data_IF_983409766147
#
_entry.id   IF_983409766147
#
_cell.length_a   1.000
_cell.length_b   1.000
_cell.length_c   1.000
_cell.angle_alpha   90.00
_cell.angle_beta   90.00
_cell.angle_gamma   90.00
#
_symmetry.space_group_name_H-M   'P 1'
#
loop_
_entity.id
_entity.type
_entity.pdbx_description
1 polymer ?
#
# COMPACT_ATOMS: atom_id res chain seq x y z
N UNK A 1 -38.11 -23.19 -21.19
CA UNK A 1 -37.48 -24.76 -21.28
C UNK A 1 -36.18 -24.63 -21.71
N UNK A 2 -35.14 -23.84 -20.36
CA UNK A 2 -34.22 -25.29 -20.07
C UNK A 2 -32.96 -24.77 -20.75
N UNK A 3 -32.27 -23.89 -19.88
CA UNK A 3 -31.35 -24.59 -19.29
C UNK A 3 -30.01 -25.21 -19.99
N UNK A 4 -28.84 -24.42 -20.43
CA UNK A 4 -27.53 -24.88 -20.40
C UNK A 4 -26.44 -24.08 -19.18
N UNK A 5 -26.37 -24.75 -18.52
CA UNK A 5 -25.03 -24.63 -16.96
C UNK A 5 -24.02 -24.90 -17.82
N UNK A 6 -23.01 -24.20 -18.21
CA UNK A 6 -21.79 -24.86 -18.39
C UNK A 6 -20.86 -25.24 -17.26
N UNK A 7 -20.95 -26.30 -16.83
CA UNK A 7 -20.41 -26.91 -15.89
C UNK A 7 -18.76 -26.54 -16.03
N UNK A 8 -17.94 -25.77 -14.98
CA UNK A 8 -16.74 -25.60 -14.14
C UNK A 8 -16.89 -25.60 -13.33
N UNK A 9 -17.36 -26.44 -12.88
CA UNK A 9 -17.09 -27.27 -11.26
C UNK A 9 -16.54 -28.48 -10.98
N UNK A 10 -15.69 -28.38 -10.52
CA UNK A 10 -14.72 -29.43 -9.69
C UNK A 10 -14.30 -30.39 -10.65
N UNK A 11 -12.84 -30.60 -11.19
CA UNK A 11 -12.43 -31.60 -11.20
C UNK A 11 -11.47 -32.23 -10.07
N UNK A 12 -13.25 -32.49 -9.01
CA UNK A 12 -12.87 -33.15 -7.87
C UNK A 12 -13.81 -33.96 -7.41
N UNK A 13 -13.42 -35.19 -8.15
CA UNK A 13 -14.96 -35.77 -8.88
C UNK A 13 -14.30 -37.42 -8.82
N UNK A 14 -14.30 -38.27 -8.41
CA UNK A 14 -14.32 -39.90 -8.90
C UNK A 14 -13.44 -40.85 -9.26
N UNK A 15 -12.11 -41.28 -8.90
CA UNK A 15 -11.61 -42.54 -9.00
C UNK A 15 -11.70 -43.46 -8.28
N UNK A 16 -13.39 -43.83 -8.02
CA UNK A 16 -13.36 -45.06 -7.79
C UNK A 16 -12.66 -46.06 -8.49
N UNK A 17 -11.84 -47.00 -8.25
CA UNK A 17 -11.34 -47.83 -8.90
C UNK A 17 -11.73 -49.25 -7.90
N UNK A 18 -12.66 -49.92 -8.16
CA UNK A 18 -13.00 -50.97 -7.34
C UNK A 18 -11.75 -51.91 -6.73
N UNK A 19 -11.57 -52.32 -5.41
CA UNK A 19 -10.56 -53.40 -5.29
C UNK A 19 -10.25 -54.73 -5.57
N UNK A 20 -9.52 -54.79 -6.48
CA UNK A 20 -8.44 -56.26 -6.82
C UNK A 20 -7.23 -55.92 -6.80
N UNK A 21 -6.81 -56.18 -5.72
CA UNK A 21 -4.96 -56.85 -5.66
C UNK A 21 -3.91 -56.45 -6.80
N UNK A 22 -2.61 -56.58 -5.76
CA UNK A 22 -1.27 -56.44 -6.39
C UNK A 22 -0.72 -54.85 -6.65
N UNK A 23 0.66 -55.10 -5.82
CA UNK A 23 1.57 -53.80 -5.53
C UNK A 23 2.06 -53.27 -6.95
N UNK A 24 1.21 -52.09 -6.92
CA UNK A 24 2.09 -50.77 -7.87
C UNK A 24 2.20 -49.62 -7.47
N UNK A 25 3.57 -49.39 -6.62
CA UNK A 25 3.33 -48.03 -6.09
C UNK A 25 3.05 -46.91 -7.55
N UNK A 26 1.65 -46.22 -7.05
CA UNK A 26 1.16 -45.45 -7.92
C UNK A 26 2.34 -43.81 -8.25
N UNK A 27 3.00 -44.31 -9.30
CA UNK A 27 4.10 -43.41 -9.42
C UNK A 27 3.69 -41.64 -9.52
N UNK A 28 2.30 -41.24 -10.03
CA UNK A 28 1.36 -39.93 -9.95
C UNK A 28 1.09 -40.19 -8.70
N UNK A 29 0.63 -39.80 -7.38
CA UNK A 29 0.11 -39.86 -6.25
C UNK A 29 0.09 -37.90 -5.81
N UNK A 30 -0.69 -36.92 -6.37
CA UNK A 30 -0.55 -35.75 -6.11
C UNK A 30 -0.71 -35.71 -4.19
N UNK A 31 -1.13 -36.53 -3.81
CA UNK A 31 -1.56 -36.28 -2.05
C UNK A 31 0.20 -36.64 -1.45
N UNK A 32 1.11 -37.06 -2.24
CA UNK A 32 2.53 -37.53 -1.05
C UNK A 32 3.78 -36.01 -1.94
N UNK A 33 2.97 -35.59 -2.60
CA UNK A 33 3.77 -33.88 -3.79
C UNK A 33 4.18 -33.17 -2.11
N UNK A 34 4.98 -33.05 -1.86
CA UNK A 34 5.94 -31.66 -0.74
C UNK A 34 5.55 -30.36 -2.12
N UNK A 35 5.97 -29.85 -1.24
CA UNK A 35 7.07 -28.12 -1.11
C UNK A 35 7.71 -28.48 -2.34
N UNK A 36 7.93 -27.42 -3.78
CA UNK A 36 9.14 -27.69 -4.43
C UNK A 36 10.19 -27.29 -3.79
N UNK A 37 10.65 -26.70 -3.13
CA UNK A 37 11.51 -25.63 -2.09
C UNK A 37 12.20 -26.92 -1.77
N UNK A 38 13.34 -27.60 -1.50
CA UNK A 38 14.14 -28.50 -0.86
C UNK A 38 14.90 -27.57 0.00
N UNK A 39 15.26 -27.88 1.14
CA UNK A 39 16.15 -27.43 2.39
C UNK A 39 16.76 -28.26 3.17
N UNK A 40 18.21 -28.56 2.86
CA UNK A 40 18.77 -29.68 3.53
C UNK A 40 18.32 -29.98 5.11
N UNK A 41 18.17 -29.18 6.14
CA UNK A 41 17.63 -29.57 7.67
C UNK A 41 16.68 -29.88 7.53
N UNK A 42 15.32 -29.61 6.30
CA UNK A 42 14.29 -30.48 5.96
C UNK A 42 13.89 -31.95 6.65
N UNK A 43 14.77 -33.03 6.93
CA UNK A 43 15.14 -33.56 6.77
C UNK A 43 15.64 -34.41 8.39
N UNK A 44 16.03 -33.48 9.10
CA UNK A 44 16.54 -33.18 10.68
C UNK A 44 15.40 -32.94 11.35
N UNK A 45 14.54 -31.97 10.85
CA UNK A 45 13.40 -31.50 11.64
C UNK A 45 12.80 -32.48 12.72
N UNK A 46 12.61 -31.99 14.29
CA UNK A 46 12.01 -33.16 14.84
C UNK A 46 10.20 -33.15 14.97
N UNK A 47 9.47 -34.18 14.66
CA UNK A 47 8.17 -33.54 14.60
C UNK A 47 7.77 -34.65 15.72
N UNK A 48 6.92 -33.53 16.19
CA UNK A 48 5.51 -34.58 17.61
C UNK A 48 4.33 -34.53 16.98
N UNK A 49 3.82 -35.85 17.07
CA UNK A 49 2.78 -35.72 16.02
C UNK A 49 1.55 -35.94 16.84
N UNK A 50 0.68 -36.00 16.07
CA UNK A 50 -0.55 -36.31 17.13
C UNK A 50 -1.42 -36.01 18.24
N UNK A 51 -0.84 -34.53 18.39
CA UNK A 51 -1.07 -34.16 19.60
C UNK A 51 -2.81 -33.28 19.93
N UNK A 52 -3.45 -33.94 20.93
CA UNK A 52 -4.62 -33.39 20.55
C UNK A 52 -4.89 -31.75 21.39
N UNK A 53 -5.34 -30.84 20.67
CA UNK A 53 -5.70 -29.78 20.49
C UNK A 53 -6.91 -29.20 21.05
N UNK A 54 -8.36 -29.92 20.27
CA UNK A 54 -9.76 -29.66 20.80
C UNK A 54 -10.00 -31.19 20.74
N UNK A 55 -10.88 -31.67 22.24
CA UNK A 55 -11.45 -32.33 22.42
C UNK A 55 -12.77 -32.35 23.09
N UNK A 56 -13.76 -32.70 22.61
CA UNK A 56 -14.95 -32.16 22.86
C UNK A 56 -16.33 -34.08 22.77
N UNK A 57 -17.78 -33.80 23.13
CA UNK A 57 -18.49 -34.76 22.46
C UNK A 57 -18.51 -35.19 21.49
N UNK A 58 -17.84 -34.80 20.54
CA UNK A 58 -17.72 -34.93 18.70
C UNK A 58 -16.14 -35.71 18.06
N UNK A 59 -15.52 -35.93 19.70
CA UNK A 59 -14.07 -36.76 19.44
C UNK A 59 -13.02 -35.65 19.31
N UNK A 60 -12.03 -35.99 19.01
CA UNK A 60 -10.52 -35.51 19.24
C UNK A 60 -9.88 -34.96 18.03
N UNK A 61 -9.85 -33.76 17.57
CA UNK A 61 -8.56 -33.02 16.69
C UNK A 61 -7.44 -33.02 16.98
N UNK A 62 -6.72 -33.47 15.80
CA UNK A 62 -4.60 -33.71 16.41
C UNK A 62 -3.68 -32.50 15.54
N UNK A 63 -2.98 -32.04 15.87
CA UNK A 63 -2.31 -31.54 15.09
C UNK A 63 -0.99 -32.17 15.74
N UNK A 64 0.34 -31.88 14.31
CA UNK A 64 1.63 -31.75 14.41
C UNK A 64 2.11 -30.81 14.53
N UNK A 65 3.59 -30.47 15.54
CA UNK A 65 4.22 -30.20 15.49
C UNK A 65 5.90 -30.20 15.16
N UNK A 66 6.48 -29.06 14.14
CA UNK A 66 7.15 -29.30 14.03
C UNK A 66 8.36 -28.42 13.86
N UNK A 67 9.51 -29.15 14.65
CA UNK A 67 10.43 -27.88 15.83
C UNK A 67 11.94 -28.27 14.72
N UNK A 68 12.44 -26.69 14.63
CA UNK A 68 13.43 -26.44 14.27
C UNK A 68 14.84 -27.05 14.71
N UNK A 69 15.77 -27.23 13.87
CA UNK A 69 16.87 -28.19 14.13
C UNK A 69 17.78 -27.30 15.60
N UNK A 70 18.04 -27.85 16.48
CA UNK A 70 19.08 -27.20 17.45
C UNK A 70 17.52 -26.17 18.23
N UNK A 71 16.66 -26.74 18.74
CA UNK A 71 15.81 -25.86 19.65
C UNK A 71 16.20 -25.99 21.45
N UNK A 72 16.37 -24.87 22.04
CA UNK A 72 16.91 -25.12 23.24
C UNK A 72 15.66 -25.31 24.01
N UNK A 73 15.59 -25.51 25.31
CA UNK A 73 14.42 -25.82 25.78
C UNK A 73 13.49 -24.64 26.28
N UNK A 74 14.02 -23.09 26.64
CA UNK A 74 13.80 -22.10 26.52
C UNK A 74 13.26 -21.19 25.71
N UNK A 75 13.55 -21.57 24.33
CA UNK A 75 13.50 -20.80 23.43
C UNK A 75 12.17 -21.04 22.67
N UNK A 76 11.87 -19.85 22.60
CA UNK A 76 10.25 -19.38 22.43
C UNK A 76 10.30 -18.80 20.58
N UNK A 77 10.04 -19.47 19.79
CA UNK A 77 10.11 -19.33 18.24
C UNK A 77 8.54 -18.92 17.80
N UNK A 78 8.60 -17.98 17.11
CA UNK A 78 7.34 -18.08 16.13
C UNK A 78 7.15 -18.99 15.21
N UNK A 79 5.36 -19.26 15.41
CA UNK A 79 5.21 -20.42 14.72
C UNK A 79 4.14 -19.91 13.56
N UNK A 80 4.68 -21.03 12.01
CA UNK A 80 3.57 -20.97 11.03
C UNK A 80 2.63 -21.99 11.20
N UNK A 81 1.37 -22.04 11.20
CA UNK A 81 -0.11 -22.51 11.32
C UNK A 81 -0.47 -22.96 9.74
N UNK A 82 -0.55 -23.90 10.01
CA UNK A 82 -1.13 -24.44 7.96
C UNK A 82 -2.28 -25.04 8.25
N UNK A 83 -3.34 -24.11 7.87
CA UNK A 83 -4.87 -24.28 8.46
C UNK A 83 -5.24 -25.24 6.99
N UNK A 84 -5.90 -26.60 7.71
CA UNK A 84 -6.38 -27.77 7.02
C UNK A 84 -8.26 -27.03 6.89
N UNK A 85 -8.70 -26.49 6.75
CA UNK A 85 -9.90 -25.30 6.76
C UNK A 85 -10.85 -26.01 5.76
N UNK A 86 -11.14 -27.02 5.25
CA UNK A 86 -11.39 -28.05 4.41
C UNK A 86 -12.41 -29.69 4.88
N UNK A 87 -11.80 -29.93 6.12
CA UNK A 87 -12.31 -31.07 7.19
C UNK A 87 -11.29 -32.08 6.67
N UNK A 88 -11.78 -32.81 7.60
CA UNK A 88 -11.29 -34.58 7.34
C UNK A 88 -12.73 -35.67 6.47
N UNK A 89 -12.22 -36.08 5.45
CA UNK A 89 -13.16 -37.09 5.32
C UNK A 89 -13.41 -38.49 5.64
N UNK A 90 -14.26 -39.17 5.78
CA UNK A 90 -14.44 -40.78 6.40
C UNK A 90 -13.62 -41.16 5.22
N UNK A 91 -12.58 -42.44 5.30
CA UNK A 91 -12.47 -43.27 4.59
C UNK A 91 -10.99 -42.91 3.99
N UNK A 92 -10.70 -41.27 3.37
CA UNK A 92 -9.79 -40.67 3.24
C UNK A 92 -8.27 -40.47 3.58
N UNK A 93 -7.42 -40.28 3.19
CA UNK A 93 -6.07 -39.90 4.22
C UNK A 93 -6.28 -38.53 4.65
N UNK A 94 -5.76 -38.73 6.06
CA UNK A 94 -6.32 -37.49 6.51
C UNK A 94 -5.30 -36.04 6.32
N UNK A 95 -5.99 -34.73 5.83
CA UNK A 95 -5.31 -33.84 5.67
C UNK A 95 -3.91 -33.22 5.85
N UNK A 96 -3.94 -33.40 7.15
CA UNK A 96 -2.10 -33.08 7.56
C UNK A 96 -1.72 -34.18 7.22
N UNK A 97 -1.27 -35.28 6.81
CA UNK A 97 -0.49 -35.92 6.33
C UNK A 97 -0.21 -35.98 4.54
N UNK A 98 -0.87 -35.22 4.01
CA UNK A 98 -0.78 -35.00 2.79
C UNK A 98 0.89 -34.51 2.70
N UNK A 99 1.27 -34.59 1.40
CA UNK A 99 2.65 -34.01 1.10
C UNK A 99 2.99 -32.88 1.40
N UNK A 100 2.24 -32.26 1.06
CA UNK A 100 1.94 -30.21 1.21
C UNK A 100 2.01 -29.89 2.60
N UNK A 101 1.20 -30.94 3.41
CA UNK A 101 1.11 -30.42 4.80
C UNK A 101 1.93 -30.82 5.66
N UNK A 102 2.77 -31.75 5.26
CA UNK A 102 4.10 -32.04 5.91
C UNK A 102 5.52 -31.65 5.82
N UNK A 103 5.52 -31.26 4.01
CA UNK A 103 7.09 -30.67 3.74
C UNK A 103 7.11 -28.91 4.07
N UNK A 104 5.85 -28.12 3.69
CA UNK A 104 5.83 -26.63 4.31
C UNK A 104 6.24 -26.84 5.85
N UNK A 105 5.54 -27.25 6.63
CA UNK A 105 5.87 -27.50 8.05
C UNK A 105 7.72 -27.52 8.20
N UNK A 106 8.14 -28.70 7.87
CA UNK A 106 9.51 -28.94 7.83
C UNK A 106 10.39 -27.49 6.93
N UNK A 107 9.53 -26.91 6.26
CA UNK A 107 10.49 -26.05 5.26
C UNK A 107 10.59 -24.78 6.49
N UNK A 108 9.51 -24.30 6.63
CA UNK A 108 9.27 -23.00 8.01
C UNK A 108 10.31 -23.57 9.70
N UNK A 109 10.18 -24.96 9.42
CA UNK A 109 11.00 -25.34 10.74
C UNK A 109 12.91 -25.44 10.67
N UNK A 110 12.92 -25.57 9.05
CA UNK A 110 14.19 -25.45 8.81
C UNK A 110 14.67 -24.04 8.35
N UNK A 111 14.21 -23.12 8.77
CA UNK A 111 13.93 -21.73 8.48
C UNK A 111 14.00 -21.10 9.92
N UNK A 112 13.96 -21.88 11.55
CA UNK A 112 14.20 -21.49 12.47
C UNK A 112 12.53 -21.39 12.57
N UNK A 113 11.40 -21.62 12.10
CA UNK A 113 10.31 -21.20 12.86
C UNK A 113 9.66 -22.69 13.34
N UNK A 114 8.39 -22.55 14.44
CA UNK A 114 7.65 -24.03 14.23
C UNK A 114 6.82 -24.24 13.80
N UNK A 115 6.40 -24.92 13.07
CA UNK A 115 5.84 -25.76 11.50
C UNK A 115 4.75 -26.24 12.47
N UNK A 116 3.44 -26.01 12.39
CA UNK A 116 2.31 -26.49 12.69
C UNK A 116 1.06 -26.73 11.52
N UNK A 117 0.63 -28.45 11.58
CA UNK A 117 -0.20 -28.81 10.31
C UNK A 117 -1.58 -29.48 11.37
N UNK A 118 -2.64 -29.51 11.09
CA UNK A 118 -3.79 -29.76 11.90
C UNK A 118 -5.16 -30.38 11.25
N UNK A 119 -5.72 -31.07 12.36
CA UNK A 119 -6.86 -31.77 11.92
C UNK A 119 -7.90 -30.82 11.75
N UNK A 120 -9.06 -30.98 10.84
CA UNK A 120 -10.22 -30.00 11.27
C UNK A 120 -11.25 -30.86 11.09
N UNK A 121 -12.86 -30.73 11.65
CA UNK A 121 -13.65 -31.11 11.58
C UNK A 121 -14.90 -30.21 10.45
N UNK A 122 -14.83 -31.31 9.16
CA UNK A 122 -15.71 -30.50 8.01
C UNK A 122 -17.08 -29.55 8.35
N UNK A 123 -17.91 -30.29 9.33
CA UNK A 123 -18.69 -29.89 9.62
C UNK A 123 -18.64 -28.63 10.78
N UNK A 124 -17.55 -27.88 11.26
CA UNK A 124 -16.71 -27.20 12.17
C UNK A 124 -15.93 -26.98 12.19
N UNK A 125 -15.74 -26.15 10.65
CA UNK A 125 -14.49 -25.54 10.45
C UNK A 125 -14.01 -24.16 11.16
N UNK A 126 -14.74 -23.52 11.32
CA UNK A 126 -14.61 -22.61 12.32
C UNK A 126 -13.71 -22.50 13.96
N UNK A 127 -14.57 -23.69 14.79
CA UNK A 127 -14.35 -23.95 15.55
C UNK A 127 -13.08 -24.79 15.49
N UNK A 128 -12.88 -25.80 14.95
CA UNK A 128 -11.56 -26.31 14.68
C UNK A 128 -10.41 -24.88 14.55
N UNK A 129 -10.65 -24.36 13.80
CA UNK A 129 -9.68 -23.22 13.33
C UNK A 129 -9.93 -21.96 15.05
N UNK A 130 -10.55 -21.89 15.69
CA UNK A 130 -10.83 -21.03 16.67
C UNK A 130 -9.49 -22.15 18.09
N UNK A 131 -10.17 -23.63 17.74
CA UNK A 131 -9.64 -24.48 18.81
C UNK A 131 -8.15 -24.56 18.92
N UNK A 132 -7.66 -23.99 17.53
CA UNK A 132 -6.31 -24.87 17.33
C UNK A 132 -5.92 -23.47 17.63
N UNK A 133 -5.62 -22.20 17.67
CA UNK A 133 -5.61 -20.73 18.54
C UNK A 133 -5.39 -20.99 19.74
N UNK A 134 -6.64 -21.20 20.11
CA UNK A 134 -7.35 -21.49 22.05
C UNK A 134 -6.07 -22.58 22.17
N UNK A 135 -6.00 -23.79 21.99
CA UNK A 135 -5.04 -24.35 22.02
C UNK A 135 -3.23 -23.92 22.31
N UNK A 136 -3.03 -23.13 21.65
CA UNK A 136 -1.83 -22.26 21.26
C UNK A 136 -1.66 -20.93 22.32
N UNK A 137 -2.65 -20.66 22.62
CA UNK A 137 -2.72 -19.26 24.11
C UNK A 137 -2.32 -20.10 25.19
N UNK A 138 -3.29 -20.93 25.18
CA UNK A 138 -2.89 -22.47 26.77
C UNK A 138 -1.64 -22.55 26.28
N UNK A 139 -1.31 -23.43 25.74
CA UNK A 139 -0.11 -24.40 25.65
C UNK A 139 1.06 -24.48 25.09
N UNK A 140 1.08 -23.21 23.95
CA UNK A 140 1.89 -23.20 22.78
C UNK A 140 3.82 -23.12 23.59
N UNK A 141 4.11 -22.23 25.13
CA UNK A 141 4.93 -22.30 25.31
C UNK A 141 5.31 -23.42 25.88
N UNK A 142 4.67 -24.22 26.79
CA UNK A 142 5.32 -25.33 26.80
C UNK A 142 6.01 -26.59 25.28
N UNK A 143 5.57 -25.88 24.25
CA UNK A 143 5.81 -26.60 22.88
C UNK A 143 6.83 -25.41 22.00
N UNK A 144 7.60 -24.97 23.34
CA UNK A 144 8.34 -23.46 22.90
C UNK A 144 7.49 -22.68 21.42
N UNK A 145 6.64 -22.28 21.41
CA UNK A 145 5.82 -21.31 20.29
C UNK A 145 5.45 -20.30 21.17
N UNK A 146 5.75 -18.98 20.73
CA UNK A 146 5.22 -17.73 21.22
C UNK A 146 3.95 -17.60 20.66
N UNK A 147 2.97 -17.18 21.58
CA UNK A 147 1.98 -17.20 21.06
C UNK A 147 1.50 -16.02 20.47
N UNK A 148 2.15 -15.33 20.88
CA UNK A 148 1.89 -13.63 20.08
C UNK A 148 2.90 -13.43 19.02
N UNK A 149 3.58 -14.07 18.26
CA UNK A 149 3.96 -14.35 17.30
C UNK A 149 3.48 -15.56 16.33
N UNK A 150 2.27 -15.42 15.74
CA UNK A 150 2.09 -16.51 14.72
C UNK A 150 1.54 -15.91 13.23
N UNK A 151 2.13 -16.75 12.17
CA UNK A 151 1.74 -16.61 11.12
C UNK A 151 1.12 -17.84 10.37
N UNK A 152 -0.09 -17.37 9.37
CA UNK A 152 -1.31 -18.35 9.15
C UNK A 152 -0.87 -18.59 7.85
N UNK A 153 -0.84 -19.76 7.24
CA UNK A 153 -1.05 -20.30 5.70
C UNK A 153 -1.99 -21.06 5.29
N UNK A 154 -2.64 -20.97 4.43
CA UNK A 154 -3.89 -21.26 3.65
C UNK A 154 -3.99 -21.22 2.13
N UNK A 155 -4.38 -22.43 1.92
CA UNK A 155 -3.95 -22.70 -0.01
C UNK A 155 -5.50 -23.24 -0.55
N UNK A 156 -5.57 -22.91 -1.83
CA UNK A 156 -6.56 -23.09 -2.46
C UNK A 156 -8.11 -23.33 -1.36
N UNK A 157 -9.25 -23.77 -1.69
CA UNK A 157 -10.26 -24.18 -0.76
C UNK A 157 -10.22 -24.03 0.62
N UNK A 158 -8.99 -23.71 1.13
CA UNK A 158 -8.47 -23.95 2.65
C UNK A 158 -8.95 -22.22 2.87
N UNK A 159 -8.50 -21.34 1.61
CA UNK A 159 -8.45 -19.64 1.88
C UNK A 159 -9.62 -19.34 2.35
N UNK A 160 -11.07 -19.55 1.67
CA UNK A 160 -12.22 -19.23 1.94
C UNK A 160 -12.18 -18.98 3.93
N UNK A 161 -12.45 -20.04 4.06
CA UNK A 161 -12.79 -20.83 5.78
C UNK A 161 -11.96 -19.78 6.68
N UNK A 162 -10.42 -19.84 5.82
CA UNK A 162 -9.33 -19.57 6.89
C UNK A 162 -9.60 -17.73 6.71
N UNK A 163 -9.52 -17.16 5.58
CA UNK A 163 -9.52 -15.77 5.82
C UNK A 163 -11.38 -15.14 6.29
N UNK A 164 -12.16 -15.84 6.46
CA UNK A 164 -12.95 -16.16 7.40
C UNK A 164 -12.47 -15.63 8.90
N UNK A 165 -12.48 -16.26 9.47
CA UNK A 165 -11.55 -16.24 10.33
C UNK A 165 -10.68 -15.07 10.83
N UNK A 166 -9.77 -15.13 9.99
CA UNK A 166 -8.60 -14.45 10.25
C UNK A 166 -9.12 -12.96 10.14
N UNK A 167 -10.14 -12.39 9.44
CA UNK A 167 -10.32 -11.13 9.03
C UNK A 167 -11.85 -10.71 10.23
N UNK A 168 -12.20 -11.59 11.40
CA UNK A 168 -13.24 -11.51 12.54
C UNK A 168 -12.04 -10.83 13.43
N UNK A 169 -12.87 -10.08 14.47
CA UNK A 169 -12.62 -8.93 15.00
C UNK A 169 -11.98 -9.53 16.18
N UNK A 170 -12.65 -10.77 16.34
CA UNK A 170 -12.02 -12.08 17.73
C UNK A 170 -11.09 -13.24 16.69
N UNK A 171 -10.73 -12.71 15.87
CA UNK A 171 -9.49 -13.69 15.69
C UNK A 171 -7.69 -13.65 16.73
N UNK A 172 -7.40 -14.77 16.83
CA UNK A 172 -6.04 -14.38 17.93
C UNK A 172 -5.47 -13.45 17.41
N UNK A 173 -4.96 -12.87 18.29
CA UNK A 173 -4.30 -11.17 18.40
C UNK A 173 -2.48 -11.85 17.69
N UNK A 174 -2.29 -12.51 18.20
CA UNK A 174 -1.24 -13.07 18.61
C UNK A 174 -0.67 -13.51 16.63
N UNK A 175 -1.48 -13.54 16.22
CA UNK A 175 -1.66 -13.84 14.72
C UNK A 175 -1.01 -12.48 14.19
N UNK A 176 0.48 -12.20 13.37
CA UNK A 176 0.68 -11.23 12.99
C UNK A 176 0.86 -11.24 11.55
N UNK A 177 0.92 -12.13 10.80
CA UNK A 177 0.45 -12.02 9.43
C UNK A 177 0.06 -13.57 8.79
N UNK A 178 -0.39 -13.47 7.32
CA UNK A 178 -1.38 -14.35 6.79
C UNK A 178 -0.47 -14.87 5.66
N UNK A 179 -0.97 -16.05 4.86
CA UNK A 179 -0.40 -16.52 3.37
C UNK A 179 -0.93 -16.72 2.95
N UNK A 180 -1.76 -16.68 1.88
CA UNK A 180 -3.51 -17.44 1.29
C UNK A 180 -2.87 -17.12 -0.23
N UNK A 181 -2.62 -18.81 -1.04
CA UNK A 181 -2.50 -19.28 -2.20
C UNK A 181 -3.80 -19.52 -3.18
N UNK A 182 -3.89 -18.89 -4.00
CA UNK A 182 -4.25 -19.40 -5.18
C UNK A 182 -6.25 -19.84 -4.55
N UNK A 183 -6.90 -18.93 -3.95
CA UNK A 183 -8.19 -19.38 -2.84
C UNK A 183 -8.86 -18.12 -3.51
N UNK A 184 -10.25 -18.10 -2.79
CA UNK A 184 -11.54 -16.74 -2.38
C UNK A 184 -11.05 -16.20 -1.24
N UNK A 185 -11.14 -15.44 -0.99
CA UNK A 185 -11.83 -14.38 -0.11
C UNK A 185 -13.33 -14.32 0.25
N UNK A 186 -13.52 -14.03 1.68
CA UNK A 186 -14.60 -13.10 1.45
C UNK A 186 -14.77 -11.69 0.98
N UNK A 187 -16.15 -10.98 1.02
CA UNK A 187 -16.09 -9.74 1.20
C UNK A 187 -15.66 -9.11 2.22
N UNK A 188 -15.06 -8.19 2.22
CA UNK A 188 -14.56 -6.98 2.99
C UNK A 188 -15.68 -6.78 4.52
N UNK A 189 -15.57 -6.27 5.06
CA UNK A 189 -14.06 -5.31 5.77
C UNK A 189 -12.85 -6.32 5.92
N UNK A 190 -11.71 -6.04 5.26
CA UNK A 190 -10.55 -6.63 5.46
C UNK A 190 -9.89 -5.81 6.43
N UNK A 191 -9.29 -6.07 7.48
CA UNK A 191 -8.60 -5.68 8.53
C UNK A 191 -7.29 -5.11 8.27
N UNK A 192 -7.37 -3.45 9.13
CA UNK A 192 -6.10 -2.57 9.26
C UNK A 192 -5.14 -3.26 9.27
N UNK A 193 -5.11 -4.45 10.01
CA UNK A 193 -3.61 -4.80 11.60
C UNK A 193 -3.14 -6.14 10.86
N UNK A 194 -3.84 -6.22 9.75
CA UNK A 194 -3.33 -7.58 9.87
C UNK A 194 -2.48 -7.73 8.36
N UNK A 195 -1.04 -7.59 8.06
CA UNK A 195 -0.56 -8.04 6.81
C UNK A 195 -0.70 -9.76 6.00
N UNK A 196 -0.96 -9.38 4.87
CA UNK A 196 -1.74 -10.45 4.09
C UNK A 196 -0.43 -10.82 3.20
N UNK A 197 0.22 -11.59 2.42
CA UNK A 197 0.80 -11.95 1.39
C UNK A 197 -0.36 -12.52 0.46
N UNK A 198 -0.81 -12.62 -0.56
CA UNK A 198 -2.31 -13.20 -1.30
C UNK A 198 -1.39 -13.00 -3.03
N UNK A 199 -1.32 -14.79 -3.12
CA UNK A 199 -1.01 -15.40 -4.09
C UNK A 199 -1.76 -15.66 -5.12
N UNK A 200 -2.15 -15.07 -6.17
CA UNK A 200 -2.90 -15.60 -7.06
C UNK A 200 -1.26 -16.77 -8.04
N UNK A 201 -2.48 -17.99 -8.60
CA UNK A 201 -2.03 -18.51 -9.71
C UNK A 201 -2.54 -18.19 -10.80
N UNK A 202 -2.02 -18.07 -12.28
CA UNK A 202 -2.52 -17.70 -13.25
C UNK A 202 -3.41 -18.58 -13.94
N UNK A 203 -3.32 -19.70 -14.06
CA UNK A 203 -4.23 -21.24 -13.56
C UNK A 203 -5.33 -21.20 -13.31
N UNK A 204 -5.48 -20.07 -12.35
CA UNK A 204 -6.73 -19.60 -11.52
C UNK A 204 -7.20 -18.30 -11.64
N UNK A 205 -6.94 -17.96 -12.47
CA UNK A 205 -7.22 -16.09 -12.75
C UNK A 205 -8.18 -16.28 -13.96
N UNK A 206 -9.13 -15.45 -13.82
CA UNK A 206 -10.47 -15.70 -14.72
C UNK A 206 -10.89 -13.67 -14.37
N UNK A 207 -11.65 -13.51 -15.73
CA UNK A 207 -12.84 -12.30 -15.82
C UNK A 207 -13.22 -11.94 -14.22
N UNK A 208 -12.19 -10.39 -13.39
CA UNK A 208 -13.05 -10.20 -12.32
C UNK A 208 -13.12 -10.96 -10.75
N UNK A 209 -12.61 -12.13 -11.41
CA UNK A 209 -12.59 -13.11 -9.98
C UNK A 209 -12.29 -12.10 -9.29
N UNK A 210 -10.54 -11.47 -8.78
CA UNK A 210 -10.05 -10.91 -8.29
C UNK A 210 -10.45 -9.03 -8.01
N UNK A 211 -11.21 -8.96 -8.61
CA UNK A 211 -11.65 -7.33 -8.14
C UNK A 211 -12.50 -6.80 -7.27
N UNK A 212 -13.10 -7.61 -5.97
CA UNK A 212 -13.75 -7.53 -5.18
C UNK A 212 -12.53 -7.69 -3.97
N UNK A 213 -11.58 -8.18 -4.27
CA UNK A 213 -10.11 -8.27 -3.30
C UNK A 213 -9.73 -6.83 -3.45
N UNK A 214 -9.46 -6.40 -4.99
CA UNK A 214 -8.27 -5.05 -5.07
C UNK A 214 -9.43 -4.10 -4.51
N UNK A 215 -10.42 -4.19 -4.65
CA UNK A 215 -11.08 -3.03 -4.28
C UNK A 215 -11.19 -2.97 -2.69
N UNK A 216 -11.79 -3.96 -2.07
CA UNK A 216 -11.73 -3.73 -0.57
C UNK A 216 -10.13 -3.46 -0.03
N UNK A 217 -9.28 -4.17 -0.54
CA UNK A 217 -7.92 -3.70 0.08
C UNK A 217 -7.59 -2.06 -0.56
N UNK A 218 -7.54 -1.49 -1.23
CA UNK A 218 -7.73 -0.01 -1.82
C UNK A 218 -8.32 0.67 -0.72
N UNK A 219 -9.95 0.10 -0.33
CA UNK A 219 -11.19 1.11 0.20
C UNK A 219 -10.67 1.01 1.52
N UNK A 220 -9.63 -0.37 2.02
CA UNK A 220 -10.12 -0.30 3.97
C UNK A 220 -8.29 0.56 4.29
N UNK A 221 -7.62 0.63 2.56
CA UNK A 221 -6.24 0.81 2.85
C UNK A 221 -5.52 -0.71 4.06
N UNK A 222 -5.60 -2.18 3.73
CA UNK A 222 -5.34 -2.64 4.07
C UNK A 222 -4.02 -3.55 3.68
N UNK A 223 -3.29 -3.74 4.61
CA UNK A 223 -1.84 -4.02 4.49
C UNK A 223 -1.04 -5.45 3.86
N UNK A 224 -2.75 -5.92 2.41
CA UNK A 224 -2.17 -7.06 1.29
C UNK A 224 -1.02 -6.80 0.23
N UNK A 225 0.35 -7.70 0.30
CA UNK A 225 0.61 -7.44 -0.95
C UNK A 225 0.49 -8.82 -1.78
N UNK A 226 -0.14 -8.37 -3.03
CA UNK A 226 -0.66 -9.33 -4.08
C UNK A 226 0.18 -9.69 -4.77
N UNK A 227 0.23 -11.23 -5.14
CA UNK A 227 1.54 -11.40 -6.31
C UNK A 227 0.80 -12.25 -7.17
N UNK A 228 1.07 -11.78 -8.13
CA UNK A 228 0.60 -12.89 -9.80
C UNK A 228 1.78 -13.71 -9.71
N UNK A 229 2.04 -15.00 -9.34
CA UNK A 229 2.37 -16.37 -10.00
C UNK A 229 1.93 -16.50 -11.75
N UNK A 230 2.62 -15.47 -12.66
CA UNK A 230 2.53 -15.93 -13.83
C UNK A 230 2.99 -17.42 -14.39
N UNK A 231 2.49 -17.77 -15.48
CA UNK A 231 2.26 -18.73 -16.07
C UNK A 231 2.36 -20.16 -14.66
N UNK A 232 1.77 -20.07 -13.89
CA UNK A 232 1.96 -20.98 -12.67
C UNK A 232 0.59 -21.36 -12.89
N UNK A 233 0.38 -22.89 -12.71
CA UNK A 233 -1.07 -23.41 -12.39
C UNK A 233 -1.47 -23.41 -10.67
N UNK A 234 -2.80 -23.75 -10.59
CA UNK A 234 -3.18 -24.26 -9.43
C UNK A 234 -2.45 -25.28 -8.96
N UNK A 235 -2.22 -25.13 -7.29
CA UNK A 235 -1.18 -26.02 -6.51
C UNK A 235 0.41 -25.74 -7.37
N UNK A 236 1.06 -24.85 -7.96
CA UNK A 236 2.54 -24.81 -7.89
C UNK A 236 3.57 -24.80 -7.31
N UNK A 237 3.28 -24.57 -6.39
CA UNK A 237 4.05 -25.04 -4.64
C UNK A 237 3.96 -26.26 -4.54
N UNK A 238 3.32 -27.21 -5.19
CA UNK A 238 3.70 -28.62 -5.16
C UNK A 238 3.57 -29.41 -6.50
N UNK A 239 3.33 -28.77 -7.59
CA UNK A 239 3.32 -29.68 -8.81
C UNK A 239 4.19 -28.35 -10.04
N UNK A 240 4.72 -27.51 -9.64
CA UNK A 240 5.85 -26.61 -10.41
C UNK A 240 7.16 -26.90 -9.95
N UNK A 241 8.01 -27.71 -10.53
CA UNK A 241 9.35 -27.89 -9.90
C UNK A 241 10.44 -26.59 -10.80
N UNK A 242 10.08 -25.85 -10.81
CA UNK A 242 10.86 -24.76 -11.22
C UNK A 242 11.04 -23.46 -10.70
N UNK A 243 12.02 -22.37 -11.39
CA UNK A 243 12.59 -21.79 -10.73
C UNK A 243 11.45 -20.47 -10.06
N UNK A 244 10.79 -20.11 -11.39
CA UNK A 244 9.60 -19.05 -10.65
C UNK A 244 8.77 -19.70 -9.09
N UNK A 245 8.44 -20.68 -9.45
CA UNK A 245 7.69 -21.62 -8.29
C UNK A 245 8.17 -21.38 -7.01
N UNK A 246 9.77 -21.72 -6.46
CA UNK A 246 10.67 -21.86 -5.93
C UNK A 246 11.06 -20.11 -5.48
N UNK A 247 11.08 -19.29 -6.38
CA UNK A 247 11.41 -17.74 -6.14
C UNK A 247 9.94 -16.95 -4.96
N UNK A 248 8.39 -17.86 -5.83
CA UNK A 248 7.44 -17.64 -4.77
C UNK A 248 6.89 -17.77 -3.36
N UNK A 249 7.97 -19.06 -3.32
CA UNK A 249 8.38 -19.47 -1.99
C UNK A 249 9.01 -19.12 -1.49
N UNK A 250 10.17 -18.49 -1.36
CA UNK A 250 11.40 -17.96 -1.10
C UNK A 250 10.67 -16.18 -0.44
N UNK A 251 10.05 -16.19 -1.38
CA UNK A 251 9.26 -14.76 -1.04
C UNK A 251 8.48 -14.67 -0.17
N UNK A 252 7.94 -15.80 -0.15
CA UNK A 252 6.88 -16.33 0.94
C UNK A 252 7.62 -16.61 2.34
N UNK A 253 8.86 -16.99 2.58
CA UNK A 253 9.78 -17.06 3.56
C UNK A 253 9.94 -15.85 3.87
N UNK A 254 10.43 -14.87 3.26
CA UNK A 254 10.40 -13.34 3.16
C UNK A 254 9.65 -12.96 3.83
N UNK A 255 8.14 -13.04 3.56
CA UNK A 255 7.40 -11.99 3.73
C UNK A 255 7.09 -12.72 5.29
N UNK A 256 7.22 -14.23 6.04
CA UNK A 256 7.48 -14.65 7.54
C UNK A 256 8.22 -13.78 8.11
N UNK A 257 9.26 -13.46 7.84
CA UNK A 257 10.79 -13.28 8.19
C UNK A 257 10.82 -11.68 8.45
N UNK A 258 9.81 -10.52 7.87
CA UNK A 258 9.30 -9.43 7.92
C UNK A 258 8.44 -8.96 8.58
N UNK A 259 7.34 -10.05 9.06
CA UNK A 259 6.87 -9.64 10.26
C UNK A 259 6.77 -10.73 11.24
N UNK A 260 7.54 -11.74 11.71
CA UNK A 260 7.20 -12.62 12.64
C UNK A 260 8.54 -12.02 13.63
N UNK A 261 9.38 -11.80 12.89
CA UNK A 261 11.04 -12.13 13.47
C UNK A 261 11.03 -10.26 13.97
N UNK A 262 11.27 -10.01 14.81
CA UNK A 262 12.41 -8.59 15.70
C UNK A 262 11.96 -7.40 14.17
N UNK A 263 12.06 -6.33 14.39
CA UNK A 263 12.46 -5.72 13.17
C UNK A 263 13.95 -5.51 13.82
N UNK A 264 14.45 -5.43 12.65
CA UNK A 264 16.09 -5.11 12.95
C UNK A 264 16.59 -3.65 12.92
N UNK A 265 17.01 -3.21 13.64
CA UNK A 265 16.83 -1.17 13.96
C UNK A 265 17.24 -1.36 12.61
N UNK A 266 16.98 -0.19 12.16
CA UNK A 266 17.16 0.61 10.69
C UNK A 266 18.86 0.61 10.77
N UNK A 267 19.30 -0.02 9.80
CA UNK A 267 20.93 0.43 9.64
C UNK A 267 21.30 1.81 9.03
N UNK A 268 20.31 2.61 8.67
CA UNK A 268 20.20 4.13 8.43
C UNK A 268 19.68 5.20 9.49
N UNK A 269 20.66 6.52 9.26
CA UNK A 269 19.92 7.32 10.03
C UNK A 269 18.67 7.85 9.36
N UNK A 270 18.00 7.84 10.36
CA UNK A 270 16.16 8.88 10.19
C UNK A 270 16.50 10.20 9.58
N UNK A 271 15.95 10.83 8.63
CA UNK A 271 16.46 12.14 7.90
C UNK A 271 15.46 12.63 8.05
N UNK A 272 15.08 13.60 9.19
CA UNK A 272 13.74 14.69 9.34
C UNK A 272 13.38 15.51 7.98
N UNK A 273 14.32 15.84 7.02
CA UNK A 273 14.12 16.82 5.79
C UNK A 273 13.71 15.86 4.46
N UNK A 274 13.99 14.57 4.69
CA UNK A 274 13.25 12.96 3.83
C UNK A 274 11.73 12.77 4.33
N UNK A 275 11.52 12.96 5.45
CA UNK A 275 10.38 12.87 6.31
C UNK A 275 9.37 14.02 6.15
N UNK A 276 9.96 15.16 6.08
CA UNK A 276 8.98 16.44 5.41
C UNK A 276 8.93 16.37 3.94
N UNK A 277 9.12 15.87 3.01
CA UNK A 277 8.99 15.59 1.47
C UNK A 277 8.39 14.37 1.59
N UNK A 278 8.24 13.13 2.76
CA UNK A 278 7.04 12.28 2.51
C UNK A 278 6.07 12.55 3.28
N UNK A 279 6.07 13.24 3.96
CA UNK A 279 4.79 13.85 4.96
C UNK A 279 3.97 14.80 4.19
N UNK A 280 4.64 15.84 3.24
CA UNK A 280 3.75 16.62 2.40
C UNK A 280 2.64 15.92 0.98
N UNK A 281 2.93 15.10 1.28
CA UNK A 281 1.40 14.56 0.07
C UNK A 281 0.28 14.12 1.10
N UNK A 282 1.05 13.07 2.18
CA UNK A 282 0.46 11.98 3.45
C UNK A 282 -0.25 13.01 4.19
N UNK A 283 0.35 13.98 4.75
CA UNK A 283 0.23 14.24 6.11
C UNK A 283 1.05 15.73 6.50
N UNK A 284 -0.03 16.89 5.96
CA UNK A 284 0.80 18.49 5.61
C UNK A 284 0.85 18.68 7.23
N UNK A 285 0.11 18.29 8.27
CA UNK A 285 -0.05 18.91 9.88
C UNK A 285 1.85 18.44 10.25
N UNK A 286 1.59 16.97 9.73
CA UNK A 286 2.93 16.29 10.38
C UNK A 286 4.29 17.49 9.74
N UNK A 287 4.19 17.08 7.75
CA UNK A 287 5.56 17.81 8.01
C UNK A 287 5.42 19.60 8.64
N UNK A 288 4.70 20.14 8.56
CA UNK A 288 4.96 21.77 9.28
C UNK A 288 5.11 21.26 10.32
N UNK A 289 5.33 20.34 11.75
CA UNK A 289 5.15 20.48 12.69
C UNK A 289 6.84 19.64 12.98
N UNK A 290 7.05 18.79 11.56
CA UNK A 290 8.69 18.66 11.39
C UNK A 290 9.93 19.55 10.85
N UNK A 291 8.94 21.12 9.91
CA UNK A 291 9.39 21.88 9.59
C UNK A 291 10.06 23.24 10.81
N UNK A 292 9.02 23.17 11.46
CA UNK A 292 9.37 23.63 12.76
C UNK A 292 10.46 23.20 13.80
N UNK A 293 10.42 22.27 13.63
CA UNK A 293 11.63 21.26 14.67
C UNK A 293 12.77 21.59 13.69
N UNK A 294 13.21 21.07 12.58
CA UNK A 294 14.09 22.17 11.84
C UNK A 294 14.44 22.93 11.81
N UNK A 295 13.67 24.47 11.83
CA UNK A 295 13.74 25.64 11.61
C UNK A 295 14.20 25.87 13.13
N UNK A 296 13.69 25.68 14.21
CA UNK A 296 14.19 25.71 15.91
C UNK A 296 15.74 25.19 15.65
N UNK A 297 16.38 23.86 15.11
CA UNK A 297 17.74 22.89 15.33
C UNK A 297 18.66 24.04 14.54
N UNK A 298 18.33 24.40 13.31
CA UNK A 298 18.93 25.02 12.20
C UNK A 298 18.11 26.17 12.13
N UNK A 299 17.99 27.54 13.05
CA UNK A 299 17.32 28.87 12.52
C UNK A 299 18.03 29.84 11.73
N UNK A 300 19.20 29.54 11.49
CA UNK A 300 20.03 30.60 10.24
C UNK A 300 20.23 29.64 8.70
N UNK A 301 19.24 28.82 8.69
CA UNK A 301 19.37 27.86 7.38
C UNK A 301 18.23 28.59 6.81
N UNK A 302 18.70 29.16 5.67
CA UNK A 302 17.62 29.87 4.48
C UNK A 302 16.78 28.94 3.73
N UNK A 303 17.58 27.68 3.99
CA UNK A 303 16.36 26.86 2.89
C UNK A 303 15.30 26.04 3.26
N UNK A 304 15.66 26.25 4.82
CA UNK A 304 14.46 25.58 5.56
C UNK A 304 13.47 26.66 6.06
N UNK A 305 13.93 27.68 6.39
CA UNK A 305 12.98 28.65 6.50
C UNK A 305 12.06 29.24 5.16
N UNK A 306 13.00 29.06 4.04
CA UNK A 306 11.97 29.62 2.90
C UNK A 306 10.80 28.22 2.43
N UNK A 307 11.22 27.04 2.65
CA UNK A 307 10.36 25.81 2.48
C UNK A 307 9.21 25.98 3.85
N UNK A 308 9.47 26.48 4.89
CA UNK A 308 9.03 26.42 6.08
C UNK A 308 7.76 27.30 5.92
N UNK A 309 8.24 28.26 5.82
CA UNK A 309 7.47 29.64 5.31
C UNK A 309 5.95 29.57 4.43
N UNK A 310 6.85 28.84 3.31
CA UNK A 310 6.17 28.41 1.76
C UNK A 310 4.58 27.49 2.36
N UNK A 311 5.09 26.39 2.99
CA UNK A 311 4.37 25.25 3.05
C UNK A 311 3.09 26.10 4.32
N UNK A 312 3.38 26.74 5.10
CA UNK A 312 2.81 27.51 5.74
C UNK A 312 1.64 28.57 4.84
N UNK A 313 2.39 29.32 4.42
CA UNK A 313 1.59 30.29 3.34
C UNK A 313 0.40 29.22 2.77
N UNK A 314 0.84 28.24 2.14
CA UNK A 314 -0.23 27.33 1.33
C UNK A 314 -1.11 26.70 1.92
N UNK A 315 -0.97 26.72 3.53
CA UNK A 315 -1.59 25.82 4.70
C UNK A 315 -2.55 26.98 5.07
N UNK A 316 -2.41 28.36 4.27
CA UNK A 316 -3.20 29.67 5.14
C UNK A 316 -2.97 29.93 6.37
N UNK A 317 -1.93 29.21 6.95
CA UNK A 317 -1.75 29.49 8.32
C UNK A 317 -0.37 30.96 8.21
N UNK A 318 -1.20 32.21 7.69
CA UNK A 318 -0.72 33.12 7.42
C UNK A 318 0.03 34.10 8.24
N UNK A 319 -0.24 34.21 9.69
CA UNK A 319 0.59 34.73 10.81
C UNK A 319 1.74 34.00 11.27
N UNK A 320 1.88 32.74 11.23
CA UNK A 320 2.99 31.81 11.54
C UNK A 320 4.08 31.60 10.36
N UNK A 321 3.61 32.13 9.03
CA UNK A 321 4.19 32.53 7.74
C UNK A 321 5.05 33.51 7.72
N UNK A 322 4.15 34.58 8.27
CA UNK A 322 4.48 36.06 8.85
C UNK A 322 5.89 36.10 9.84
N UNK A 323 5.90 35.14 10.59
CA UNK A 323 6.74 35.41 11.75
C UNK A 323 8.24 34.38 10.92
N UNK A 324 7.90 33.16 10.31
CA UNK A 324 8.93 32.41 9.50
C UNK A 324 9.71 33.70 8.50
N UNK A 325 8.97 34.38 7.68
CA UNK A 325 9.41 35.32 6.58
C UNK A 325 10.41 36.55 6.83
N UNK A 326 9.66 37.48 8.65
CA UNK A 326 10.64 38.41 8.97
C UNK A 326 11.14 37.64 9.36
N UNK A 327 12.03 36.59 10.12
CA UNK A 327 13.14 35.60 10.43
C UNK A 327 13.90 36.25 8.85
N UNK A 328 13.55 35.70 8.27
CA UNK A 328 14.11 35.30 6.86
C UNK A 328 14.80 36.57 6.38
N UNK A 329 13.76 37.77 6.42
CA UNK A 329 14.16 38.91 6.48
C UNK A 329 15.53 39.75 6.96
N UNK A 330 14.91 39.19 8.23
CA UNK A 330 15.99 39.80 8.92
C UNK A 330 17.83 38.74 9.10
N UNK A 331 17.45 37.83 8.54
CA UNK A 331 19.02 37.41 7.88
C UNK A 331 19.64 38.10 6.40
N UNK A 332 18.72 37.82 5.56
CA UNK A 332 18.65 38.48 4.61
C UNK A 332 17.72 39.14 4.03
N UNK A 333 18.10 40.43 4.26
CA UNK A 333 16.89 41.66 3.76
C UNK A 333 16.60 41.81 2.21
N UNK A 334 16.83 41.36 1.26
CA UNK A 334 17.19 41.33 -0.23
C UNK A 334 16.65 40.11 -0.54
N UNK A 335 16.11 39.29 0.22
CA UNK A 335 15.56 37.57 -0.17
C UNK A 335 14.62 38.26 -0.92
N UNK A 336 14.33 37.82 -2.33
CA UNK A 336 13.45 37.95 -2.94
C UNK A 336 12.17 36.88 -2.74
N UNK A 337 12.14 35.92 -2.64
CA UNK A 337 11.22 34.81 -2.42
C UNK A 337 10.24 35.40 -0.99
N UNK A 338 10.41 35.78 -0.18
CA UNK A 338 10.40 36.26 1.37
C UNK A 338 9.94 37.65 1.05
N UNK A 339 10.42 38.65 0.40
CA UNK A 339 9.66 39.91 -0.11
C UNK A 339 8.57 39.64 -0.66
N UNK A 340 8.15 38.45 -1.90
CA UNK A 340 7.36 38.12 -2.67
C UNK A 340 6.29 37.41 -1.71
N UNK A 341 6.39 37.11 -1.00
CA UNK A 341 5.52 35.69 -0.04
C UNK A 341 5.09 37.10 1.00
N UNK A 342 5.82 38.08 1.51
CA UNK A 342 5.28 38.58 2.43
C UNK A 342 4.33 39.92 1.62
N UNK A 343 4.28 39.91 0.29
CA UNK A 343 3.40 40.41 -0.18
C UNK A 343 1.99 39.81 -0.57
N UNK A 344 2.21 38.48 -0.76
CA UNK A 344 1.29 38.06 -0.95
C UNK A 344 0.53 37.60 0.34
N UNK A 345 1.14 37.73 1.62
CA UNK A 345 0.37 37.82 2.87
C UNK A 345 -0.60 39.07 3.27
N UNK A 346 -0.01 39.97 2.77
CA UNK A 346 -0.26 41.38 3.04
C UNK A 346 -1.27 41.19 2.16
N UNK A 347 -1.46 40.93 0.62
CA UNK A 347 -2.62 41.28 0.16
C UNK A 347 -3.66 40.10 0.35
N UNK A 348 -3.59 38.46 0.98
CA UNK A 348 -4.30 37.86 1.78
C UNK A 348 -5.07 38.41 2.74
N UNK A 349 -4.38 39.45 3.45
CA UNK A 349 -4.65 39.92 4.76
C UNK A 349 -5.61 41.59 4.10
N UNK A 350 -5.88 41.40 2.66
CA UNK A 350 -6.49 42.92 2.40
C UNK A 350 -5.53 44.31 2.55
N UNK A 351 -4.30 44.05 2.94
CA UNK A 351 -3.44 44.92 3.28
C UNK A 351 -2.55 45.45 2.05
N UNK A 352 -3.48 46.11 0.95
CA UNK A 352 -2.69 46.26 -0.36
C UNK A 352 -1.57 47.13 -0.13
N UNK A 353 -1.41 48.35 0.53
CA UNK A 353 -0.25 49.59 0.33
C UNK A 353 0.91 48.40 0.80
N UNK A 354 0.71 47.53 2.11
CA UNK A 354 1.74 47.08 2.84
C UNK A 354 2.49 45.85 1.51
N UNK A 355 1.94 45.42 0.64
CA UNK A 355 1.89 44.32 -0.10
C UNK A 355 2.78 45.25 -1.08
N UNK A 356 2.52 46.41 -1.89
CA UNK A 356 3.09 47.30 -2.33
C UNK A 356 4.38 48.20 -1.69
N UNK A 357 4.29 47.91 -0.58
CA UNK A 357 5.34 48.60 -0.07
C UNK A 357 6.96 47.01 -0.01
N UNK A 358 6.21 45.80 -0.21
CA UNK A 358 7.23 44.60 -0.24
C UNK A 358 7.99 44.52 -1.56
N UNK A 359 6.77 44.61 -2.39
CA UNK A 359 7.34 45.26 -4.08
C UNK A 359 8.04 45.41 -4.45
N UNK A 360 7.49 47.09 -3.92
CA UNK A 360 8.66 48.16 -4.16
C UNK A 360 10.23 48.09 -3.80
N UNK A 361 10.10 47.59 -2.14
CA UNK A 361 11.55 46.87 -1.48
C UNK A 361 12.13 46.04 -2.73
N UNK A 362 11.55 44.90 -2.77
CA UNK A 362 12.41 44.18 -3.86
C UNK A 362 12.88 44.37 -5.34
N UNK A 363 12.08 45.70 -5.46
CA UNK A 363 12.51 46.69 -6.98
C UNK A 363 13.60 47.37 -6.76
N UNK A 364 13.54 47.96 -5.69
CA UNK A 364 14.65 49.05 -5.01
C UNK A 364 15.60 48.59 -5.03
N UNK A 365 15.97 47.12 -4.43
CA UNK A 365 16.98 46.55 -4.07
C UNK A 365 17.58 45.46 -5.74
N UNK A 366 16.79 45.89 -6.35
CA UNK A 366 17.32 45.04 -8.13
C UNK A 366 17.00 43.48 -8.27
N UNK A 367 16.02 43.26 -7.06
CA UNK A 367 16.16 41.27 -6.85
C UNK A 367 14.84 41.18 -7.79
N UNK A 368 14.02 42.18 -8.08
CA UNK A 368 12.40 41.89 -8.52
C UNK A 368 12.66 42.19 -10.08
N UNK A 369 12.52 40.40 -10.42
CA UNK A 369 12.62 40.13 -12.38
C UNK A 369 11.39 39.80 -12.91
N UNK A 370 11.27 38.76 -13.88
CA UNK A 370 10.22 38.51 -14.30
C UNK A 370 9.61 37.38 -13.77
N UNK A 371 10.47 36.37 -13.59
CA UNK A 371 10.35 35.45 -12.75
C UNK A 371 9.38 36.03 -10.95
N UNK A 372 10.32 36.62 -10.50
CA UNK A 372 9.89 37.07 -9.48
C UNK A 372 7.72 38.15 -9.40
N UNK A 373 8.06 38.28 -10.36
CA UNK A 373 6.53 38.72 -10.60
C UNK A 373 5.50 37.81 -11.69
N UNK A 374 5.74 36.32 -12.06
CA UNK A 374 5.52 35.59 -12.37
C UNK A 374 5.21 34.98 -11.29
N UNK A 375 6.22 34.52 -10.21
CA UNK A 375 5.90 33.79 -8.86
C UNK A 375 5.01 34.37 -8.00
N UNK A 376 4.62 35.74 -7.81
CA UNK A 376 3.83 36.59 -7.20
C UNK A 376 2.41 36.65 -7.83
N UNK A 377 2.25 36.22 -8.97
CA UNK A 377 0.98 36.33 -9.82
C UNK A 377 0.34 34.89 -9.36
N UNK A 378 1.68 33.91 -9.31
CA UNK A 378 1.39 32.08 -9.20
C UNK A 378 0.61 32.09 -7.83
N UNK A 379 1.40 33.15 -6.56
CA UNK A 379 0.92 32.84 -5.48
C UNK A 379 -0.04 33.47 -5.09
N UNK A 380 -0.55 34.33 -5.78
CA UNK A 380 -1.54 35.31 -5.71
C UNK A 380 -3.11 34.50 -6.29
N UNK A 381 -2.65 33.76 -7.52
CA UNK A 381 -3.25 32.99 -7.79
C UNK A 381 -4.40 31.70 -7.08
N UNK A 382 -2.91 31.13 -6.30
CA UNK A 382 -3.36 30.16 -5.94
C UNK A 382 -4.11 30.57 -4.27
N UNK A 383 -3.99 31.88 -4.01
CA UNK A 383 -4.51 32.31 -2.85
C UNK A 383 -6.01 33.39 -2.97
N UNK A 384 -6.31 32.56 -4.33
CA UNK A 384 -7.34 33.42 -5.17
C UNK A 384 -8.02 34.69 -4.72
N UNK A 385 -6.71 35.21 -4.75
CA UNK A 385 -6.67 36.74 -5.40
C UNK A 385 -6.47 37.00 -6.82
N UNK A 386 -6.94 36.90 -7.64
CA UNK A 386 -7.19 36.73 -9.09
C UNK A 386 -6.71 38.12 -9.27
N UNK A 387 -7.80 39.03 -9.13
CA UNK A 387 -7.70 40.00 -9.55
C UNK A 387 -6.21 40.87 -9.87
N UNK A 388 -5.24 40.89 -8.48
CA UNK A 388 -4.26 41.42 -8.47
C UNK A 388 -3.35 40.11 -9.11
N UNK A 389 -3.31 39.18 -9.05
CA UNK A 389 -2.41 38.01 -9.96
C UNK A 389 -2.48 38.26 -11.51
N UNK A 390 -4.10 38.75 -11.93
CA UNK A 390 -3.94 39.72 -13.08
C UNK A 390 -3.04 40.88 -13.33
N UNK A 391 -2.60 41.71 -12.86
CA UNK A 391 -2.06 42.63 -12.55
C UNK A 391 -0.15 42.48 -12.96
N UNK A 392 0.19 41.19 -11.90
CA UNK A 392 1.52 41.03 -11.53
C UNK A 392 2.19 40.41 -12.64
N UNK A 393 0.74 39.19 -13.44
CA UNK A 393 1.40 38.51 -14.63
C UNK A 393 1.53 38.99 -15.63
N UNK A 394 0.40 39.84 -16.22
CA UNK A 394 0.63 41.23 -17.19
C UNK A 394 1.98 42.09 -16.91
N UNK A 395 3.01 42.11 -15.70
CA UNK A 395 3.92 42.86 -15.96
C UNK A 395 5.20 41.50 -15.76
N UNK A 396 4.63 40.57 -15.43
CA UNK A 396 5.53 39.27 -16.02
C UNK A 396 6.11 38.95 -17.50
N UNK A 397 4.62 39.13 -18.32
CA UNK A 397 4.51 38.22 -19.91
C UNK A 397 4.86 39.74 -20.50
N UNK A 398 5.02 41.41 -19.89
CA UNK A 398 5.43 42.48 -20.46
C UNK A 398 6.56 42.36 -20.79
N UNK A 399 7.65 41.95 -19.68
CA UNK A 399 9.21 41.84 -19.61
C UNK A 399 9.55 40.87 -20.31
N UNK A 400 8.85 39.19 -20.46
CA UNK A 400 9.71 38.18 -21.14
C UNK A 400 8.29 37.36 -21.35
N UNK A 401 8.26 37.32 -22.50
CA UNK A 401 6.48 36.12 -22.35
C UNK A 401 7.18 34.64 -22.63
N UNK A 402 6.67 34.13 -21.80
CA UNK A 402 6.23 32.70 -21.57
C UNK A 402 4.76 32.27 -21.60
N UNK A 403 4.02 30.77 -22.32
CA UNK A 403 3.57 30.41 -22.95
C UNK A 403 3.14 29.55 -20.97
N UNK A 404 3.88 29.74 -19.80
CA UNK A 404 2.80 29.16 -18.62
C UNK A 404 2.59 30.26 -18.13
N UNK A 405 3.14 31.00 -18.61
CA UNK A 405 2.85 32.56 -17.40
C UNK A 405 1.20 33.07 -17.92
N UNK A 406 1.23 33.02 -19.46
CA UNK A 406 -0.17 33.39 -20.47
C UNK A 406 -0.69 32.57 -19.92
N UNK A 407 -0.88 31.28 -19.55
CA UNK A 407 -1.94 30.14 -19.16
C UNK A 407 -2.62 30.65 -17.74
N UNK A 408 -1.67 30.72 -16.85
CA UNK A 408 -1.69 30.86 -15.53
C UNK A 408 -2.36 32.83 -15.48
N UNK A 409 -1.99 33.64 -16.11
CA UNK A 409 -2.93 34.85 -16.72
C UNK A 409 -4.02 34.61 -17.05
N UNK A 410 -4.49 33.56 -18.41
CA UNK A 410 -5.93 33.12 -18.39
C UNK A 410 -6.72 32.33 -17.88
N UNK A 411 -5.98 31.60 -16.64
CA UNK A 411 -6.72 30.74 -15.51
C UNK A 411 -7.31 32.14 -14.60
N UNK A 412 -6.34 33.11 -14.18
CA UNK A 412 -6.63 34.78 -13.45
C UNK A 412 -7.76 34.94 -13.69
N UNK A 413 -7.73 35.40 -15.32
CA UNK A 413 -8.91 35.93 -16.11
C UNK A 413 -9.91 35.52 -16.15
N UNK A 414 -10.24 34.32 -15.91
CA UNK A 414 -11.31 33.41 -15.92
C UNK A 414 -12.16 33.30 -14.86
N UNK A 415 -11.29 32.72 -13.50
CA UNK A 415 -11.62 33.16 -12.73
C UNK A 415 -12.57 34.42 -11.99
N UNK A 416 -12.26 35.52 -12.81
CA UNK A 416 -12.96 36.97 -12.46
C UNK A 416 -13.92 37.19 -13.60
N UNK A 417 -14.39 35.86 -14.34
CA UNK A 417 -14.95 36.33 -15.26
C UNK A 417 -15.04 36.92 -16.54
N UNK A 418 -13.46 37.32 -16.75
CA UNK A 418 -13.24 37.93 -17.74
C UNK A 418 -12.62 37.25 -19.28
N UNK A 419 -14.21 36.51 -19.76
CA UNK A 419 -13.54 35.20 -21.11
C UNK A 419 -12.84 36.09 -21.88
N UNK A 420 -12.93 36.95 -22.28
CA UNK A 420 -12.69 37.60 -23.42
C UNK A 420 -10.93 38.21 -23.63
N UNK A 421 -10.74 38.43 -21.82
CA UNK A 421 -9.04 38.73 -21.46
C UNK A 421 -8.51 37.30 -21.85
N UNK A 422 -9.25 36.50 -20.73
CA UNK A 422 -9.00 34.94 -20.90
C UNK A 422 -8.80 34.16 -22.55
N UNK A 423 -9.31 34.33 -23.15
CA UNK A 423 -9.14 34.05 -24.18
C UNK A 423 -8.13 34.65 -24.79
N UNK A 424 -7.66 35.93 -24.98
CA UNK A 424 -6.39 36.06 -25.53
C UNK A 424 -5.40 35.70 -24.75
N UNK A 425 -5.27 35.95 -23.37
CA UNK A 425 -4.50 35.32 -23.01
C UNK A 425 -4.19 33.72 -23.35
N UNK A 426 -4.72 33.30 -23.30
CA UNK A 426 -5.14 31.18 -23.82
C UNK A 426 -4.55 31.18 -25.01
N UNK A 427 -4.83 32.32 -26.11
CA UNK A 427 -4.23 31.81 -27.46
C UNK A 427 -1.88 32.42 -27.35
N UNK A 428 -2.32 33.48 -26.81
CA UNK A 428 -0.71 34.07 -26.59
C UNK A 428 -0.20 32.29 -25.83
N UNK A 429 -0.80 32.05 -24.41
CA UNK A 429 -0.07 30.67 -23.82
C UNK A 429 0.09 29.52 -24.95
N UNK A 430 -0.87 29.39 -26.36
CA UNK A 430 -0.43 28.75 -27.33
C UNK A 430 0.85 29.12 -28.27
N UNK A 431 1.02 30.42 -28.57
CA UNK A 431 1.70 30.75 -29.29
C UNK A 431 3.04 30.48 -28.67
N UNK A 432 3.11 30.66 -27.34
CA UNK A 432 4.74 30.53 -26.93
C UNK A 432 4.57 29.48 -26.40
N UNK A 433 4.04 28.35 -26.84
CA UNK A 433 4.79 26.94 -26.95
C UNK A 433 4.13 25.76 -25.62
N UNK A 434 2.80 26.97 -25.01
CA UNK A 434 1.95 26.05 -23.52
C UNK A 434 0.87 25.67 -24.00
N UNK A 435 0.55 24.80 -24.62
CA UNK A 435 -0.56 24.27 -25.92
C UNK A 435 -1.00 22.50 -25.53
N UNK A 436 -0.83 22.68 -23.77
CA UNK A 436 -1.65 21.22 -23.50
C UNK A 436 -3.13 20.78 -23.28
N UNK A 437 -3.73 19.83 -24.70
CA UNK A 437 -5.13 20.14 -24.27
C UNK A 437 -5.73 19.84 -23.78
N UNK A 438 -5.11 18.74 -23.13
CA UNK A 438 -5.71 17.73 -21.88
C UNK A 438 -6.01 18.87 -21.01
N UNK A 439 -4.66 19.89 -20.17
CA UNK A 439 -4.88 20.60 -18.93
C UNK A 439 -5.63 22.01 -19.62
N UNK A 440 -6.20 22.02 -20.95
CA UNK A 440 -6.83 23.23 -20.89
C UNK A 440 -8.40 22.42 -20.36
N UNK A 441 -8.70 21.50 -21.12
CA UNK A 441 -10.00 21.02 -21.29
C UNK A 441 -10.38 20.91 -19.48
N UNK A 442 -9.81 20.07 -18.91
CA UNK A 442 -9.97 19.48 -17.88
C UNK A 442 -9.76 20.45 -16.44
N UNK A 443 -8.97 21.58 -16.75
CA UNK A 443 -8.57 23.03 -15.57
C UNK A 443 -9.82 23.10 -14.98
N UNK A 444 -9.98 23.10 -13.69
CA UNK A 444 -11.20 23.90 -13.54
C UNK A 444 -10.77 25.66 -13.34
N UNK A 445 -9.98 26.22 -13.08
CA UNK A 445 -9.96 27.25 -13.10
C UNK A 445 -10.43 28.49 -14.26
N UNK A 446 -10.52 27.73 -16.01
CA UNK A 446 -11.03 27.81 -17.30
C UNK A 446 -12.68 27.75 -16.84
N UNK A 447 -12.87 27.09 -16.08
CA UNK A 447 -14.77 26.57 -16.46
C UNK A 447 -15.51 27.55 -16.79
N UNK A 448 -14.82 28.95 -16.76
CA UNK A 448 -16.01 30.06 -17.03
C UNK A 448 -16.17 30.19 -18.68
N UNK A 449 -14.77 28.92 -19.47
CA UNK A 449 -14.63 29.34 -20.78
C UNK A 449 -15.18 27.86 -21.45
N UNK A 450 -15.73 26.96 -21.17
CA UNK A 450 -15.97 25.69 -21.46
C UNK A 450 -17.16 26.19 -22.00
N UNK A 451 -18.04 26.89 -21.94
CA UNK A 451 -19.53 27.23 -23.30
C UNK A 451 -19.11 28.31 -24.63
N UNK A 452 -17.68 28.81 -24.01
CA UNK A 452 -17.41 29.64 -25.39
C UNK A 452 -16.95 29.30 -26.36
N UNK A 453 -17.19 29.46 -27.78
CA UNK A 453 -17.30 28.66 -29.27
C UNK A 453 -15.53 28.81 -29.06
N UNK A 454 -14.74 30.07 -29.23
CA UNK A 454 -13.39 29.93 -29.42
C UNK A 454 -12.50 29.44 -28.79
N UNK A 455 -13.12 28.87 -27.22
CA UNK A 455 -12.35 27.95 -26.53
C UNK A 455 -12.28 26.69 -26.95
N UNK A 456 -13.77 26.17 -27.03
CA UNK A 456 -13.75 24.98 -28.25
C UNK A 456 -13.18 25.09 -29.56
N UNK A 457 -13.11 25.77 -30.45
CA UNK A 457 -12.69 25.76 -31.49
C UNK A 457 -10.82 25.78 -31.37
N UNK A 458 -10.32 26.69 -30.54
CA UNK A 458 -8.58 26.37 -29.46
C UNK A 458 -8.54 24.70 -29.53
N UNK A 459 -9.21 24.08 -28.92
CA UNK A 459 -9.16 22.80 -28.20
C UNK A 459 -8.85 21.84 -29.47
N UNK A 460 -9.78 21.98 -30.46
CA UNK A 460 -9.80 21.42 -31.40
C UNK A 460 -8.44 21.10 -32.47
N UNK A 461 -7.72 22.48 -32.11
CA UNK A 461 -6.57 22.49 -32.70
C UNK A 461 -5.36 21.89 -31.92
N UNK A 462 -5.82 21.85 -30.87
CA UNK A 462 -4.42 21.12 -29.70
C UNK A 462 -4.33 19.63 -29.74
N UNK A 463 -3.45 19.79 -29.78
CA UNK A 463 -2.79 17.71 -30.38
C UNK A 463 -3.54 17.10 -28.86
#
# INVERSE_FOLDING_TARGET
>A
MRRELSLFVCVLLSVRMIAQETSSSRVIDPLIFGVVLDHPEMKKVTVKQDIVYLKDAKGSLHLDIYSPVGLEANDQRPAVIFLNAIGERSGERRVKSWGIYTSWPKLMAAHGYMGISMETDGDRVQQSIRGVFDFLAANGKSYNIDPDKLGVYAASANVTQSAIYLMDEKAHRGIKAAVLYYGNTPAGPFRKDLPVLFVISEGDAGPDRYNSLWTEVLKNNSPWTIKMGSGMPHAFDAYSDNDEARKIIKETISFWKNHLDPVPAPSWNYSKARDVLGSLQMDRPRAINLLKSLADENPRDISTLIFYGSILRQANRLDEAETVYNKLLSLEPKNLEALVSMAVISYSKNKTSEAEGYISTAVKAGVMNRDGYSQLGFSLLVADKNKEATTWYEKAVAIDPRGIDYYNLACAYAKINNSDKAMVALEQSVKYGYNSRQQFEFDPDLKSLKSDQRFKTLLEKLK
#
